data_IF_873001534669
#
_entry.id   IF_873001534669
#
_cell.length_a   1.000
_cell.length_b   1.000
_cell.length_c   1.000
_cell.angle_alpha   90.00
_cell.angle_beta   90.00
_cell.angle_gamma   90.00
#
_symmetry.space_group_name_H-M   'P 1'
#
loop_
_entity.id
_entity.type
_entity.pdbx_description
1 polymer ?
#
# COMPACT_ATOMS: atom_id res chain seq x y z
N UNK A 1 10.10 -11.98 -2.63
CA UNK A 1 9.53 -11.46 -1.84
C UNK A 1 8.07 -10.55 -2.77
N UNK A 2 7.03 -10.56 -1.86
CA UNK A 2 5.59 -9.93 -2.60
C UNK A 2 5.66 -8.23 -2.19
N UNK A 3 6.83 -7.84 -1.31
CA UNK A 3 6.82 -6.70 -1.21
C UNK A 3 7.95 -5.97 -2.59
N UNK A 4 8.44 -6.87 -3.39
CA UNK A 4 9.19 -6.55 -4.10
C UNK A 4 8.95 -4.97 -5.15
N UNK A 5 9.75 -3.19 -5.15
CA UNK A 5 8.86 -3.00 -6.01
C UNK A 5 7.53 -2.00 -4.65
N UNK A 6 7.85 -2.29 -4.01
CA UNK A 6 6.84 -1.18 -3.25
C UNK A 6 7.20 -0.04 -2.15
N UNK A 7 7.22 0.95 -2.24
CA UNK A 7 7.75 2.18 -1.32
C UNK A 7 6.66 2.19 -0.43
N UNK A 8 7.12 2.18 0.81
CA UNK A 8 6.19 2.77 2.42
C UNK A 8 6.10 3.91 2.31
N UNK A 9 4.96 4.57 2.67
CA UNK A 9 5.02 5.70 2.79
C UNK A 9 4.03 5.97 4.14
N UNK A 10 2.95 5.30 4.77
CA UNK A 10 2.54 5.51 5.90
C UNK A 10 2.65 4.77 6.76
N UNK A 11 2.06 4.11 8.20
CA UNK A 11 1.95 2.99 8.98
C UNK A 11 0.57 3.61 9.92
N UNK A 12 0.04 2.29 10.38
CA UNK A 12 -0.91 2.97 11.79
C UNK A 12 -0.26 2.21 12.79
N UNK A 13 -1.22 2.57 13.63
CA UNK A 13 -0.42 2.23 15.41
C UNK A 13 -0.34 1.27 15.57
N UNK A 14 -0.53 0.12 14.37
CA UNK A 14 -0.32 -1.61 14.74
C UNK A 14 0.49 -1.75 14.15
N UNK A 15 1.31 -1.12 13.54
CA UNK A 15 2.53 -1.24 12.58
C UNK A 15 2.43 -1.65 11.23
N UNK A 16 0.69 -1.72 10.89
CA UNK A 16 1.25 -2.15 9.85
C UNK A 16 1.65 -0.92 8.49
N UNK A 17 1.37 -1.50 7.10
CA UNK A 17 2.82 -0.61 6.41
C UNK A 17 1.61 -0.31 5.03
N UNK A 18 1.23 1.16 4.75
CA UNK A 18 0.83 1.64 3.71
C UNK A 18 2.10 1.47 2.40
N UNK A 19 1.74 0.84 1.25
CA UNK A 19 2.76 0.40 0.11
C UNK A 19 2.61 1.13 -1.00
N UNK A 20 3.47 2.05 -1.93
CA UNK A 20 3.01 2.59 -3.08
C UNK A 20 3.04 1.05 -3.99
N UNK A 21 2.74 1.14 -5.17
CA UNK A 21 3.10 -0.33 -5.80
C UNK A 21 4.28 0.81 -7.40
N UNK A 22 5.08 -0.03 -7.26
CA UNK A 22 5.92 0.98 -8.59
C UNK A 22 6.58 -0.83 -9.21
N UNK A 23 5.50 -1.45 -9.35
CA UNK A 23 5.38 -2.84 -10.14
C UNK A 23 4.92 -2.63 -11.64
N UNK A 24 5.11 -3.03 -12.68
CA UNK A 24 4.50 -2.52 -13.96
C UNK A 24 3.03 -3.19 -13.86
N UNK A 25 2.80 -4.14 -13.48
CA UNK A 25 1.46 -4.67 -13.74
C UNK A 25 0.34 -3.55 -12.83
N UNK A 26 0.81 -2.89 -11.71
CA UNK A 26 0.22 -2.37 -10.88
C UNK A 26 0.57 -0.86 -10.08
N UNK A 27 1.00 -0.40 -11.49
CA UNK A 27 1.85 0.56 -11.26
C UNK A 27 1.05 1.45 -10.30
N UNK A 28 1.44 2.16 -9.23
CA UNK A 28 0.43 3.62 -8.70
C UNK A 28 -0.52 3.00 -7.85
N UNK A 29 -0.70 2.18 -7.78
CA UNK A 29 -1.68 0.97 -6.56
C UNK A 29 -1.46 1.07 -5.09
N UNK A 30 -2.39 1.64 -4.81
CA UNK A 30 -2.17 1.72 -3.00
C UNK A 30 -2.20 0.14 -2.29
N UNK A 31 -1.56 0.12 -1.69
CA UNK A 31 -1.60 -1.42 -0.77
C UNK A 31 -1.81 -1.27 0.90
N UNK A 32 -2.05 -1.85 1.81
CA UNK A 32 -1.37 -2.23 3.24
C UNK A 32 -0.97 -3.57 3.33
N UNK A 33 0.47 -3.63 4.14
CA UNK A 33 1.01 -4.67 4.66
C UNK A 33 0.63 -4.96 5.90
N UNK A 34 -0.57 -6.03 6.29
CA UNK A 34 -1.12 -6.46 7.57
C UNK A 34 0.26 -7.35 7.77
N UNK A 35 1.25 -6.82 9.41
CA UNK A 35 2.42 -7.18 9.51
C UNK A 35 2.16 -8.69 10.22
N UNK A 36 0.81 -9.00 10.93
CA UNK A 36 0.69 -9.85 11.76
C UNK A 36 -0.02 -11.17 11.07
N UNK A 37 -0.53 -10.82 10.15
CA UNK A 37 -1.45 -11.79 8.90
C UNK A 37 -0.30 -12.16 7.79
N UNK A 38 0.91 -11.32 7.58
CA UNK A 38 1.53 -10.97 6.39
C UNK A 38 1.09 -11.26 5.23
N UNK A 39 0.27 -10.04 5.49
CA UNK A 39 -0.89 -10.26 4.07
C UNK A 39 -0.76 -8.84 3.15
N UNK A 40 -0.46 -8.65 1.92
CA UNK A 40 -0.29 -7.48 1.17
C UNK A 40 -2.10 -7.22 0.59
N UNK A 41 -2.77 -6.41 1.36
CA UNK A 41 -4.23 -6.34 1.22
C UNK A 41 -4.28 -5.09 0.42
N UNK A 42 -5.47 -4.95 -1.18
CA UNK A 42 -5.60 -3.80 -1.62
C UNK A 42 -6.17 -2.60 -0.80
N UNK A 43 -5.90 -1.47 -0.98
CA UNK A 43 -6.42 -0.59 -0.44
C UNK A 43 -7.30 0.51 -1.61
N UNK A 44 -6.50 1.17 -2.69
CA UNK A 44 -6.84 2.26 -3.82
C UNK A 44 -6.24 2.05 -4.99
N UNK A 45 -6.77 2.38 -5.92
CA UNK A 45 -6.71 1.89 -7.46
C UNK A 45 -5.53 2.96 -7.80
N UNK A 46 -5.10 4.52 -7.23
CA UNK A 46 -4.36 5.22 -7.39
C UNK A 46 -3.73 6.17 -6.05
N UNK A 47 -2.35 6.68 -5.72
CA UNK A 47 -2.46 7.35 -4.96
C UNK A 47 -3.31 8.54 -4.99
N UNK A 48 -3.47 9.04 -5.47
CA UNK A 48 -4.34 10.19 -5.92
C UNK A 48 -5.87 10.18 -5.30
N UNK A 49 -6.53 9.25 -6.05
CA UNK A 49 -7.69 8.51 -5.48
C UNK A 49 -7.45 8.26 -3.89
N UNK A 50 -6.45 7.87 -3.08
CA UNK A 50 -6.29 7.69 -1.64
C UNK A 50 -6.46 8.45 -1.16
N UNK A 51 -5.47 9.96 -1.62
CA UNK A 51 -5.02 10.99 -0.49
C UNK A 51 -6.75 11.59 -0.60
N UNK A 52 -7.52 11.80 -1.97
CA UNK A 52 -8.81 12.16 -1.67
C UNK A 52 -10.04 11.98 -1.38
N UNK A 53 -9.75 10.78 -0.83
CA UNK A 53 -10.81 9.86 0.10
C UNK A 53 -10.22 10.28 1.41
N UNK A 54 -9.48 10.91 2.52
CA UNK A 54 -8.92 11.22 3.14
C UNK A 54 -9.52 12.79 3.60
N UNK A 55 -9.99 13.41 2.54
CA UNK A 55 -10.52 15.22 2.85
C UNK A 55 -11.88 15.11 3.66
#
# INVERSE_FOLDING_TARGET
SNLKKMVPFAYDEGGNCFLLSLRDKDYGKVYIWLMDEKELAFVSESFDEFINELS
#
